data_IF_898267832176
#
_entry.id   IF_898267832176
#
_cell.length_a   1.000
_cell.length_b   1.000
_cell.length_c   1.000
_cell.angle_alpha   90.00
_cell.angle_beta   90.00
_cell.angle_gamma   90.00
#
_symmetry.space_group_name_H-M   'P 1'
#
loop_
_entity.id
_entity.type
_entity.pdbx_description
1 polymer ?
#
# COMPACT_ATOMS: atom_id res chain seq x y z
N UNK A 1 56.87 -30.94 -39.35
CA UNK A 1 55.73 -30.15 -39.22
C UNK A 1 54.16 -30.12 -40.03
N UNK A 2 53.68 -31.40 -39.43
CA UNK A 2 52.80 -31.57 -39.71
C UNK A 2 51.50 -31.75 -37.99
N UNK A 3 52.37 -31.73 -36.94
CA UNK A 3 51.59 -32.31 -35.90
C UNK A 3 50.93 -30.58 -35.35
N UNK A 4 50.90 -29.60 -35.80
CA UNK A 4 50.82 -27.92 -35.25
C UNK A 4 49.11 -27.54 -36.22
N UNK A 5 49.33 -28.47 -37.67
CA UNK A 5 48.48 -27.51 -37.99
C UNK A 5 46.74 -28.57 -37.42
N UNK A 6 47.06 -30.15 -36.69
CA UNK A 6 45.85 -30.79 -36.49
C UNK A 6 45.90 -30.50 -34.95
N UNK A 7 46.44 -29.46 -34.42
CA UNK A 7 45.79 -29.05 -32.99
C UNK A 7 44.93 -27.89 -33.27
N UNK A 8 45.33 -26.92 -34.05
CA UNK A 8 44.49 -25.58 -34.43
C UNK A 8 43.54 -25.70 -34.97
N UNK A 9 43.03 -27.23 -35.75
CA UNK A 9 42.17 -26.72 -36.30
C UNK A 9 40.54 -27.83 -34.73
N UNK A 10 41.42 -28.70 -34.37
CA UNK A 10 40.74 -29.36 -33.25
C UNK A 10 40.09 -28.03 -32.04
N UNK A 11 40.62 -27.25 -31.97
CA UNK A 11 40.54 -26.15 -30.59
C UNK A 11 39.97 -25.29 -31.32
N UNK A 12 39.57 -24.62 -33.09
CA UNK A 12 38.60 -23.95 -33.31
C UNK A 12 37.34 -24.85 -33.71
N UNK A 13 37.40 -26.17 -33.73
CA UNK A 13 35.65 -27.40 -33.95
C UNK A 13 35.56 -27.15 -32.44
N UNK A 14 36.22 -27.03 -31.50
CA UNK A 14 35.86 -27.01 -29.57
C UNK A 14 35.30 -25.90 -29.58
N UNK A 15 36.00 -24.59 -30.07
CA UNK A 15 35.28 -23.56 -29.42
C UNK A 15 34.46 -22.65 -30.36
N UNK A 16 33.82 -23.45 -32.13
CA UNK A 16 32.85 -23.45 -32.73
C UNK A 16 31.68 -23.97 -31.68
N UNK A 17 31.33 -25.39 -31.27
CA UNK A 17 30.97 -26.41 -30.70
C UNK A 17 29.88 -25.60 -29.39
N UNK A 18 31.24 -25.18 -28.93
CA UNK A 18 30.52 -24.78 -27.42
C UNK A 18 30.03 -23.02 -27.61
N UNK A 19 30.39 -22.44 -28.62
CA UNK A 19 29.51 -21.18 -29.03
C UNK A 19 27.97 -21.68 -29.65
N UNK A 20 28.15 -22.57 -30.39
CA UNK A 20 26.59 -22.87 -31.10
C UNK A 20 25.88 -23.49 -29.82
N UNK A 21 26.53 -24.28 -28.86
CA UNK A 21 25.40 -24.60 -27.62
C UNK A 21 25.18 -23.49 -26.58
N UNK A 22 26.03 -22.40 -26.48
CA UNK A 22 25.51 -21.09 -25.90
C UNK A 22 24.67 -20.54 -26.64
N UNK A 23 24.72 -20.70 -27.71
CA UNK A 23 23.64 -19.73 -28.83
C UNK A 23 22.28 -20.28 -28.43
N UNK A 24 22.06 -21.86 -28.82
CA UNK A 24 21.02 -22.65 -28.42
C UNK A 24 20.24 -22.16 -26.53
N UNK A 25 21.57 -22.55 -25.99
CA UNK A 25 20.82 -21.90 -24.69
C UNK A 25 20.13 -20.71 -24.11
N UNK A 26 21.18 -19.81 -25.28
CA UNK A 26 20.67 -18.64 -25.39
C UNK A 26 19.27 -18.22 -25.61
N UNK A 27 18.94 -18.60 -26.89
CA UNK A 27 17.51 -19.01 -27.62
C UNK A 27 16.81 -19.57 -26.84
N UNK A 28 17.09 -20.73 -26.32
CA UNK A 28 15.82 -21.24 -25.22
C UNK A 28 15.43 -20.70 -23.92
N UNK A 29 16.51 -19.78 -23.34
CA UNK A 29 16.11 -19.21 -22.16
C UNK A 29 15.36 -17.72 -22.68
N UNK A 30 15.36 -17.69 -23.89
CA UNK A 30 14.75 -16.26 -24.25
C UNK A 30 13.33 -16.52 -24.99
N UNK A 31 13.07 -17.98 -25.05
CA UNK A 31 11.78 -18.59 -25.79
C UNK A 31 10.99 -18.95 -24.28
N UNK A 32 11.81 -19.09 -23.02
CA UNK A 32 11.15 -19.49 -22.04
C UNK A 32 10.82 -17.95 -21.52
N UNK A 33 11.21 -17.00 -21.42
CA UNK A 33 11.52 -15.85 -20.94
C UNK A 33 10.05 -15.25 -22.25
N UNK A 34 10.16 -15.37 -23.18
CA UNK A 34 8.92 -14.73 -23.70
C UNK A 34 7.59 -15.48 -23.60
N UNK A 35 7.95 -16.73 -23.27
CA UNK A 35 6.39 -17.47 -22.68
C UNK A 35 5.91 -17.16 -21.68
N UNK A 36 6.65 -16.67 -20.31
CA UNK A 36 6.18 -16.41 -19.21
C UNK A 36 5.41 -15.06 -19.42
N UNK A 37 4.23 -15.11 -19.47
CA UNK A 37 3.06 -14.04 -19.42
C UNK A 37 3.75 -13.20 -17.91
N UNK A 38 4.38 -12.44 -18.62
CA UNK A 38 4.56 -11.29 -17.05
C UNK A 38 2.72 -10.75 -16.49
N UNK A 39 2.07 -11.42 -15.57
CA UNK A 39 1.20 -10.98 -15.01
C UNK A 39 0.81 -9.28 -15.52
N UNK A 40 0.02 -8.77 -16.36
CA UNK A 40 -0.81 -7.71 -16.31
C UNK A 40 -0.47 -7.19 -15.28
N UNK A 41 0.32 -5.95 -14.91
CA UNK A 41 0.09 -5.43 -13.93
C UNK A 41 -1.33 -3.93 -13.82
N UNK A 42 -1.99 -4.41 -13.45
CA UNK A 42 -3.54 -3.98 -13.64
C UNK A 42 -3.14 -2.88 -12.41
N UNK A 43 -2.88 -1.54 -12.87
CA UNK A 43 -2.48 -0.65 -11.71
C UNK A 43 -3.91 -0.09 -11.40
N UNK A 44 -4.84 0.15 -10.32
CA UNK A 44 -5.96 -0.17 -9.66
C UNK A 44 -6.09 1.38 -10.01
N UNK A 45 -7.07 2.11 -9.98
CA UNK A 45 -7.30 3.52 -10.61
C UNK A 45 -8.34 3.69 -9.03
N UNK A 46 -8.09 4.50 -8.24
CA UNK A 46 -8.50 5.56 -7.55
C UNK A 46 -9.09 6.07 -8.02
N UNK A 47 -10.71 5.94 -8.06
CA UNK A 47 -11.33 7.24 -8.81
C UNK A 47 -12.31 8.37 -7.78
N UNK A 48 -11.16 8.96 -7.36
CA UNK A 48 -11.90 10.29 -6.80
C UNK A 48 -13.14 10.97 -7.55
N UNK A 49 -14.40 11.04 -6.93
CA UNK A 49 -15.15 12.14 -8.11
C UNK A 49 -14.54 13.19 -8.13
N UNK A 50 -14.60 13.65 -9.35
CA UNK A 50 -14.33 15.04 -9.67
C UNK A 50 -14.49 16.50 -8.87
N UNK A 51 -14.44 16.24 -7.76
CA UNK A 51 -14.65 17.40 -6.65
C UNK A 51 -13.35 17.80 -6.76
N UNK A 52 -13.44 19.35 -7.38
CA UNK A 52 -12.30 20.08 -6.98
C UNK A 52 -11.66 20.20 -5.74
N UNK A 53 -11.24 19.81 -5.04
CA UNK A 53 -11.21 19.24 -3.80
C UNK A 53 -10.17 20.96 -3.31
N UNK A 54 -9.93 21.42 -4.22
CA UNK A 54 -8.74 23.07 -4.10
C UNK A 54 -7.80 22.61 -3.23
N UNK A 55 -7.43 23.51 -2.92
CA UNK A 55 -6.00 24.14 -2.08
C UNK A 55 -7.01 24.10 -0.10
N UNK A 56 -7.77 22.77 0.30
CA UNK A 56 -7.80 22.64 1.64
C UNK A 56 -7.21 22.05 2.44
N UNK A 57 -7.12 22.67 3.92
CA UNK A 57 -6.33 22.01 4.93
C UNK A 57 -7.94 20.90 5.61
N UNK A 58 -7.13 19.37 5.41
CA UNK A 58 -8.18 18.60 5.62
C UNK A 58 -7.81 18.24 7.55
N UNK A 59 -6.58 18.61 8.05
CA UNK A 59 -6.23 18.18 9.06
C UNK A 59 -5.85 19.37 9.79
N UNK A 60 -5.68 20.08 11.08
CA UNK A 60 -5.23 21.34 11.76
C UNK A 60 -5.15 21.37 13.10
N UNK A 61 -3.93 21.10 13.62
CA UNK A 61 -4.09 20.88 14.92
C UNK A 61 -2.98 22.38 15.45
N UNK A 62 -3.19 23.04 16.31
CA UNK A 62 -2.75 23.95 17.09
C UNK A 62 -2.62 24.43 18.59
N UNK A 63 -1.61 24.22 19.12
CA UNK A 63 -1.42 24.11 20.12
C UNK A 63 -1.96 22.91 21.16
N UNK A 64 -1.93 22.16 19.79
CA UNK A 64 -2.69 20.47 20.31
C UNK A 64 -1.51 19.60 21.64
N UNK A 65 -2.95 18.48 22.51
CA UNK A 65 -2.31 17.96 23.17
C UNK A 65 -3.10 16.91 23.23
N UNK A 66 -2.62 15.53 23.48
CA UNK A 66 -2.82 14.08 23.16
C UNK A 66 -2.76 13.13 24.63
N UNK A 67 -3.87 12.60 24.63
CA UNK A 67 -3.56 10.93 25.92
C UNK A 67 -4.76 10.22 26.19
N UNK A 68 -4.52 9.82 27.54
CA UNK A 68 -5.66 8.75 27.85
C UNK A 68 -6.47 9.62 28.64
N UNK A 69 -7.03 9.32 29.27
CA UNK A 69 -8.57 9.63 30.37
C UNK A 69 -7.43 9.85 31.47
N UNK A 70 -7.54 10.30 32.51
CA UNK A 70 -7.09 10.41 33.85
C UNK A 70 -5.43 10.34 34.13
N UNK A 71 -5.08 10.46 32.64
CA UNK A 71 -3.09 10.36 32.34
C UNK A 71 -2.72 11.45 32.05
N UNK A 72 -0.88 11.84 32.41
CA UNK A 72 -0.91 12.73 31.58
C UNK A 72 -0.73 12.62 29.95
N UNK A 73 -0.39 13.96 28.95
CA UNK A 73 -0.39 13.80 28.14
C UNK A 73 0.59 13.00 27.19
N UNK A 74 0.33 12.06 26.59
CA UNK A 74 1.60 11.61 25.80
C UNK A 74 2.07 12.02 24.92
N UNK A 75 1.51 13.33 24.10
CA UNK A 75 2.23 14.30 23.25
C UNK A 75 1.65 15.92 23.70
N UNK A 76 2.22 16.37 23.71
CA UNK A 76 1.88 18.18 24.03
C UNK A 76 2.53 19.35 22.59
N UNK A 77 2.18 20.24 22.77
CA UNK A 77 2.71 21.23 21.73
C UNK A 77 2.52 20.86 20.24
N UNK A 78 1.59 20.27 19.87
CA UNK A 78 1.24 19.80 18.73
C UNK A 78 0.97 21.00 17.59
N UNK A 79 2.20 21.18 16.64
CA UNK A 79 1.25 21.86 15.78
C UNK A 79 1.79 21.21 14.20
N UNK A 80 0.67 20.76 13.60
CA UNK A 80 0.10 19.56 12.49
C UNK A 80 -0.70 19.83 11.51
N UNK A 81 -0.62 20.46 9.88
CA UNK A 81 -1.51 20.44 9.74
C UNK A 81 -1.29 19.63 7.99
N UNK A 82 -1.90 19.23 7.43
CA UNK A 82 -2.17 18.49 6.05
C UNK A 82 -3.30 18.85 5.31
N UNK A 83 -2.83 18.99 4.11
CA UNK A 83 -3.39 19.71 3.21
C UNK A 83 -3.93 19.01 2.31
N UNK A 84 -4.96 18.98 1.35
CA UNK A 84 -5.55 17.85 0.57
C UNK A 84 -4.65 17.03 -0.51
N UNK A 85 -3.64 17.70 -0.90
CA UNK A 85 -2.14 16.50 -1.28
C UNK A 85 -1.40 16.62 -0.57
N UNK A 86 -1.22 16.98 0.46
CA UNK A 86 -0.17 16.08 1.57
C UNK A 86 -0.03 15.10 1.89
N UNK A 87 1.54 14.66 2.01
CA UNK A 87 2.37 13.53 1.88
C UNK A 87 3.36 13.08 3.33
N UNK A 88 2.46 13.03 4.45
CA UNK A 88 3.18 13.52 5.60
C UNK A 88 3.54 12.34 6.17
N UNK A 89 5.02 12.24 6.81
CA UNK A 89 5.08 10.98 7.47
C UNK A 89 5.62 11.36 9.14
N UNK A 90 5.31 10.39 9.76
CA UNK A 90 5.04 10.73 11.33
C UNK A 90 6.23 10.10 11.59
N UNK A 91 7.16 10.63 12.09
CA UNK A 91 8.43 9.91 12.74
C UNK A 91 8.45 9.93 14.63
N UNK A 92 9.36 9.29 14.68
CA UNK A 92 9.31 9.09 16.45
C UNK A 92 9.85 8.05 17.47
N UNK A 93 10.73 7.56 18.42
CA UNK A 93 10.85 6.66 18.71
C UNK A 93 9.42 5.47 19.22
N UNK A 94 9.82 4.53 19.30
CA UNK A 94 8.29 3.38 20.14
C UNK A 94 7.56 4.33 20.91
N UNK A 95 6.68 4.40 20.83
CA UNK A 95 5.80 4.88 22.83
C UNK A 95 6.00 6.30 22.21
N UNK A 96 6.54 7.01 21.36
CA UNK A 96 6.40 8.59 21.23
C UNK A 96 5.21 9.47 20.91
N UNK A 97 4.12 7.98 20.82
CA UNK A 97 2.74 8.65 20.77
C UNK A 97 2.15 8.87 19.39
N UNK A 98 2.98 8.12 18.14
CA UNK A 98 2.29 8.04 16.91
C UNK A 98 1.16 7.55 17.02
N UNK A 99 0.53 6.29 17.13
CA UNK A 99 -0.79 5.85 16.84
C UNK A 99 -1.52 6.21 18.06
N UNK A 100 -1.22 7.19 19.17
CA UNK A 100 -2.00 8.25 19.84
C UNK A 100 -2.70 9.37 19.04
N UNK A 101 -1.52 10.01 18.38
CA UNK A 101 -1.74 10.67 17.30
C UNK A 101 -3.27 10.42 16.01
N UNK A 102 -2.68 9.40 15.71
CA UNK A 102 -3.35 8.62 14.51
C UNK A 102 -4.91 8.89 14.85
N UNK A 103 -4.91 7.80 16.44
CA UNK A 103 -6.37 7.80 16.92
C UNK A 103 -7.14 9.00 17.28
N UNK A 104 -6.03 10.34 17.94
CA UNK A 104 -6.68 11.41 17.77
C UNK A 104 -7.39 12.42 16.56
N UNK A 105 -6.94 12.07 15.42
CA UNK A 105 -7.35 12.38 14.07
C UNK A 105 -8.54 11.49 13.44
N UNK A 106 -8.48 10.22 14.24
CA UNK A 106 -9.65 9.42 13.75
C UNK A 106 -10.67 9.75 15.17
N UNK A 107 -10.69 10.58 15.89
CA UNK A 107 -11.84 10.90 16.86
C UNK A 107 -12.32 9.32 17.86
N UNK A 108 -11.02 8.63 17.94
CA UNK A 108 -10.84 7.73 18.97
C UNK A 108 -11.53 8.20 20.21
N UNK A 109 -12.65 6.96 20.91
CA UNK A 109 -13.48 7.97 21.97
C UNK A 109 -12.54 7.97 23.45
N UNK A 110 -11.26 7.01 23.11
CA UNK A 110 -10.94 6.42 24.61
C UNK A 110 -9.73 7.43 24.41
N UNK A 111 -9.20 8.72 23.60
CA UNK A 111 -8.10 9.47 23.38
C UNK A 111 -9.22 10.94 24.19
N UNK A 112 -8.20 11.19 25.30
CA UNK A 112 -8.31 12.66 24.90
C UNK A 112 -7.57 13.72 24.42
N UNK A 113 -8.19 14.79 23.87
CA UNK A 113 -7.85 15.82 23.25
C UNK A 113 -8.05 17.57 23.90
N UNK A 114 -6.76 18.47 23.69
CA UNK A 114 -6.92 19.27 24.53
C UNK A 114 -5.92 20.23 22.89
N UNK A 115 -6.30 21.60 23.18
CA UNK A 115 -6.13 22.87 21.83
C UNK A 115 -7.28 22.65 21.11
N UNK A 116 -6.89 23.30 19.54
CA UNK A 116 -7.54 23.31 18.91
C UNK A 116 -7.42 22.77 17.69
N UNK A 117 -8.38 21.86 17.56
CA UNK A 117 -8.71 20.55 16.49
C UNK A 117 -9.56 20.61 15.28
N UNK A 118 -8.90 21.10 14.07
CA UNK A 118 -9.79 21.15 12.74
C UNK A 118 -9.60 19.93 12.14
N UNK A 119 -10.27 18.60 12.29
CA UNK A 119 -10.08 17.48 11.57
C UNK A 119 -11.36 16.95 10.68
N UNK A 120 -11.52 17.21 9.20
CA UNK A 120 -12.43 16.40 8.47
C UNK A 120 -13.02 15.23 8.77
N UNK A 121 -14.70 14.65 8.36
CA UNK A 121 -15.35 13.80 8.90
C UNK A 121 -14.30 12.40 8.53
N UNK A 122 -15.15 11.38 9.29
CA UNK A 122 -14.20 10.78 9.37
C UNK A 122 -14.84 9.47 8.54
N UNK A 123 -16.43 10.03 8.17
CA UNK A 123 -16.15 9.23 6.92
C UNK A 123 -15.41 9.35 5.40
N UNK A 124 -14.48 10.83 5.32
CA UNK A 124 -13.76 10.83 4.38
C UNK A 124 -12.11 10.38 4.67
N UNK A 125 -11.95 9.66 5.51
CA UNK A 125 -10.67 9.04 6.00
C UNK A 125 -10.86 7.83 5.97
N UNK A 126 -9.76 7.11 5.14
CA UNK A 126 -9.00 5.51 5.01
C UNK A 126 -8.23 5.40 5.98
N UNK A 127 -8.31 4.41 6.85
CA UNK A 127 -7.50 3.73 7.99
C UNK A 127 -7.18 2.30 7.67
N UNK A 128 -5.39 2.20 7.55
CA UNK A 128 -4.94 0.84 7.23
C UNK A 128 -3.93 1.11 8.47
N UNK A 129 -4.12 -0.41 9.24
CA UNK A 129 -3.20 -0.60 10.41
C UNK A 129 -2.52 -1.87 9.85
N UNK A 130 -1.46 -2.02 10.61
CA UNK A 130 -0.69 -3.51 10.67
C UNK A 130 -1.81 -4.45 10.49
N UNK A 131 -2.61 -4.52 11.70
CA UNK A 131 -3.69 -5.74 11.89
C UNK A 131 -4.79 -5.88 10.94
N UNK A 132 -4.99 -4.93 10.12
CA UNK A 132 -6.52 -5.09 9.12
C UNK A 132 -7.94 -4.84 10.08
N UNK A 133 -7.75 -4.18 11.13
CA UNK A 133 -9.05 -4.05 12.27
C UNK A 133 -10.23 -3.68 10.88
N UNK A 134 -9.87 -3.07 10.42
CA UNK A 134 -11.53 -2.65 9.52
C UNK A 134 -12.04 -3.94 8.68
N UNK A 135 -11.46 -5.05 8.74
CA UNK A 135 -11.77 -6.11 7.81
C UNK A 135 -12.59 -6.93 9.00
N UNK A 136 -13.82 -7.43 8.71
CA UNK A 136 -14.85 -8.38 9.60
C UNK A 136 -14.51 -9.63 9.42
N UNK A 137 -13.62 -10.74 10.01
CA UNK A 137 -13.16 -12.22 9.77
C UNK A 137 -13.71 -12.72 9.28
N UNK A 138 -15.42 -13.14 9.62
CA UNK A 138 -16.22 -13.98 9.58
C UNK A 138 -17.34 -13.50 8.38
N UNK A 139 -16.56 -12.81 7.57
CA UNK A 139 -17.71 -12.50 5.64
C UNK A 139 -16.67 -12.64 5.03
N UNK A 140 -17.29 -13.06 3.64
CA UNK A 140 -16.17 -13.25 2.34
C UNK A 140 -16.06 -12.20 1.90
N UNK A 141 -14.99 -12.24 0.97
CA UNK A 141 -14.21 -11.45 0.13
C UNK A 141 -15.20 -10.38 -0.80
N UNK A 142 -16.16 -10.89 -1.10
CA UNK A 142 -16.80 -10.53 -1.84
C UNK A 142 -17.94 -9.32 -1.12
N UNK A 143 -18.28 -9.94 0.17
CA UNK A 143 -19.82 -8.81 0.90
C UNK A 143 -19.02 -7.68 1.44
N UNK A 144 -17.41 -7.86 1.71
CA UNK A 144 -16.69 -6.55 2.44
C UNK A 144 -16.73 -5.67 1.09
N UNK A 145 -16.63 -5.90 0.21
CA UNK A 145 -16.65 -4.83 -1.20
C UNK A 145 -18.10 -4.70 -1.54
N UNK A 146 -19.11 -5.57 -1.53
CA UNK A 146 -20.63 -4.98 -1.52
C UNK A 146 -20.82 -4.30 -0.24
N UNK A 147 -20.68 -4.64 1.16
CA UNK A 147 -20.54 -3.55 2.17
C UNK A 147 -19.87 -1.96 1.70
N UNK A 148 -18.75 -1.90 0.93
CA UNK A 148 -18.14 -1.11 0.41
C UNK A 148 -18.86 -0.29 -0.79
N UNK A 149 -19.64 -0.81 -1.75
CA UNK A 149 -20.11 -0.16 -2.68
C UNK A 149 -21.87 -0.40 -2.67
N UNK A 150 -22.41 -0.05 -1.97
CA UNK A 150 -23.85 0.02 -1.68
C UNK A 150 -24.66 0.25 -3.22
N UNK A 151 -25.00 -0.66 -4.01
CA UNK A 151 -26.31 -0.64 -5.21
C UNK A 151 -25.53 -1.24 -5.74
N UNK A 152 -24.13 -1.15 -5.56
CA UNK A 152 -23.07 -1.73 -7.20
C UNK A 152 -23.71 -3.41 -7.27
N UNK A 153 -23.78 -3.99 -8.82
CA UNK A 153 -23.63 -5.09 -9.15
C UNK A 153 -22.96 -6.22 -8.98
N UNK A 154 -22.68 -7.44 -9.50
CA UNK A 154 -22.14 -8.20 -9.32
C UNK A 154 -20.76 -7.93 -9.81
N UNK A 155 -20.90 -7.33 -11.41
CA UNK A 155 -19.89 -7.75 -12.10
C UNK A 155 -19.15 -6.03 -11.98
N UNK A 156 -19.68 -4.99 -11.18
CA UNK A 156 -18.70 -4.23 -10.62
C UNK A 156 -18.40 -4.14 -9.70
N UNK A 157 -18.63 -5.07 -8.55
CA UNK A 157 -17.55 -5.94 -7.16
C UNK A 157 -17.01 -6.19 -8.07
N UNK A 158 -16.81 -7.51 -8.77
CA UNK A 158 -15.76 -8.07 -9.24
C UNK A 158 -14.68 -6.94 -9.92
N UNK A 159 -14.98 -6.30 -10.92
CA UNK A 159 -13.92 -5.58 -11.65
C UNK A 159 -13.33 -4.67 -10.58
N UNK A 160 -13.62 -4.86 -9.58
CA UNK A 160 -12.91 -3.84 -8.45
C UNK A 160 -12.22 -4.55 -7.78
N UNK A 161 -12.28 -5.80 -7.21
CA UNK A 161 -11.58 -6.26 -6.50
C UNK A 161 -10.55 -7.43 -7.50
N UNK A 162 -10.83 -7.61 -8.80
CA UNK A 162 -9.70 -7.94 -10.23
C UNK A 162 -8.08 -6.36 -10.19
N UNK A 163 -9.31 -5.32 -9.71
CA UNK A 163 -7.82 -4.17 -9.68
C UNK A 163 -6.98 -4.43 -8.06
N UNK A 164 -7.40 -5.16 -7.82
CA UNK A 164 -6.68 -5.68 -5.95
C UNK A 164 -6.15 -7.36 -6.16
N UNK A 165 -5.70 -7.68 -7.37
CA UNK A 165 -5.71 -9.28 -7.60
C UNK A 165 -6.21 -9.89 -7.11
N UNK A 166 -7.86 -9.77 -6.99
CA UNK A 166 -8.41 -11.09 -6.11
C UNK A 166 -9.26 -11.34 -7.75
N UNK A 167 -8.79 -12.54 -8.37
CA UNK A 167 -9.09 -13.41 -9.89
C UNK A 167 -10.13 -13.85 -9.59
N UNK A 168 -9.60 -15.19 -9.27
CA UNK A 168 -10.17 -16.34 -9.19
C UNK A 168 -11.72 -16.41 -8.18
N UNK A 169 -12.50 -17.54 -8.44
CA UNK A 169 -13.69 -17.33 -7.82
C UNK A 169 -13.57 -17.54 -6.17
N UNK A 170 -12.52 -18.65 -6.07
CA UNK A 170 -12.04 -18.85 -4.54
C UNK A 170 -11.71 -18.00 -3.61
N UNK A 171 -11.12 -17.18 -4.61
CA UNK A 171 -10.45 -16.47 -3.99
C UNK A 171 -11.45 -15.01 -3.26
N UNK A 172 -12.70 -14.47 -3.80
CA UNK A 172 -13.73 -13.89 -3.99
C UNK A 172 -14.67 -14.68 -2.88
N UNK A 173 -14.80 -15.64 -2.63
CA UNK A 173 -15.73 -16.19 -2.28
C UNK A 173 -14.89 -17.42 -0.79
N UNK A 174 -13.71 -16.92 -0.76
CA UNK A 174 -12.91 -17.20 0.82
C UNK A 174 -13.26 -16.25 1.65
N UNK A 175 -13.41 -16.97 3.04
CA UNK A 175 -13.62 -15.95 4.37
C UNK A 175 -12.46 -15.32 4.24
N UNK A 176 -12.75 -14.11 5.17
CA UNK A 176 -11.41 -12.60 5.28
C UNK A 176 -10.40 -13.43 6.17
N UNK A 177 -10.69 -14.74 7.76
CA UNK A 177 -10.24 -15.33 8.18
C UNK A 177 -8.99 -16.34 7.57
N UNK A 178 -9.56 -16.63 6.29
CA UNK A 178 -8.60 -17.63 5.19
C UNK A 178 -7.29 -17.48 4.82
N UNK A 179 -7.66 -15.64 4.50
CA UNK A 179 -6.64 -14.87 3.91
C UNK A 179 -5.31 -14.65 5.08
N UNK A 180 -3.87 -14.52 3.81
CA UNK A 180 -2.53 -14.49 4.34
C UNK A 180 -2.89 -12.94 4.65
N UNK A 181 -1.45 -12.35 5.13
CA UNK A 181 -1.53 -11.11 5.47
C UNK A 181 -0.94 -10.05 4.52
N UNK A 182 -0.82 -10.33 2.99
CA UNK A 182 -1.13 -10.19 1.77
C UNK A 182 -1.97 -10.05 0.88
N UNK A 183 -2.77 -10.42 1.30
CA UNK A 183 -4.48 -10.84 0.77
C UNK A 183 -5.28 -9.87 1.41
N UNK A 184 -4.82 -10.03 3.02
CA UNK A 184 -5.65 -9.08 3.75
C UNK A 184 -5.66 -7.62 3.44
N UNK A 185 -4.29 -6.83 3.50
CA UNK A 185 -3.54 -5.92 2.67
C UNK A 185 -4.24 -5.44 1.78
N UNK A 186 -4.17 -6.18 0.39
CA UNK A 186 -4.94 -5.81 -0.64
C UNK A 186 -6.64 -5.53 -0.71
N UNK A 187 -7.05 -6.64 0.01
CA UNK A 187 -8.65 -6.56 0.33
C UNK A 187 -8.83 -5.08 1.26
N UNK A 188 -8.42 -4.71 2.13
CA UNK A 188 -8.63 -3.58 2.92
C UNK A 188 -7.84 -2.57 2.22
N UNK A 189 -7.30 -2.44 1.18
CA UNK A 189 -6.65 -1.22 0.67
C UNK A 189 -8.37 -0.93 -0.37
N UNK A 190 -8.76 -2.56 -1.09
CA UNK A 190 -9.88 -2.10 -2.28
C UNK A 190 -11.21 -1.73 -1.41
N UNK A 191 -11.53 -1.89 -0.10
CA UNK A 191 -12.49 -1.83 0.70
C UNK A 191 -12.12 -0.23 0.94
N UNK A 192 -11.03 0.53 1.05
CA UNK A 192 -10.86 2.02 1.59
C UNK A 192 -10.89 2.29 -0.17
N UNK A 193 -10.54 2.14 -1.07
CA UNK A 193 -10.49 2.51 -2.10
C UNK A 193 -12.05 2.77 -2.84
N UNK A 194 -13.23 1.87 -2.42
CA UNK A 194 -14.57 1.78 -2.87
C UNK A 194 -15.40 2.55 -2.38
N UNK A 195 -14.88 3.35 -0.99
CA UNK A 195 -15.14 4.66 -0.22
C UNK A 195 -14.82 5.68 -0.73
N UNK A 196 -13.57 5.86 -1.59
CA UNK A 196 -12.90 7.25 -2.26
C UNK A 196 -12.85 8.08 -1.43
N UNK A 197 -11.66 7.66 0.00
CA UNK A 197 -11.57 8.86 1.16
C UNK A 197 -10.47 10.19 0.35
N UNK A 198 -10.40 10.80 0.91
CA UNK A 198 -9.37 12.06 0.92
C UNK A 198 -8.44 12.56 1.38
N UNK A 199 -8.62 11.49 2.66
CA UNK A 199 -7.25 11.53 3.47
C UNK A 199 -7.27 10.22 3.71
N UNK A 200 -6.33 9.46 3.17
CA UNK A 200 -5.13 8.19 3.79
C UNK A 200 -4.52 7.72 5.04
N UNK A 201 -4.76 6.95 6.00
CA UNK A 201 -4.06 7.00 7.57
C UNK A 201 -3.46 5.83 7.37
N UNK A 202 -2.09 5.50 7.12
CA UNK A 202 -1.16 4.34 6.83
C UNK A 202 -0.43 3.96 7.83
N UNK A 203 -0.63 2.59 8.72
CA UNK A 203 0.22 2.54 10.02
C UNK A 203 1.09 1.32 10.35
N UNK A 204 2.60 1.27 10.44
CA UNK A 204 2.96 0.12 10.00
C UNK A 204 2.77 -1.36 8.75
N UNK A 205 2.26 -0.44 7.62
CA UNK A 205 1.62 -1.57 6.46
C UNK A 205 2.56 -2.77 5.91
N UNK A 206 3.39 -2.27 6.21
CA UNK A 206 4.75 -2.68 5.29
C UNK A 206 5.33 -3.97 5.69
N UNK A 207 5.21 -4.25 7.14
CA UNK A 207 5.98 -4.99 7.83
C UNK A 207 5.45 -6.43 7.33
N UNK A 208 4.44 -6.52 7.03
CA UNK A 208 3.86 -8.40 6.90
C UNK A 208 4.03 -8.09 5.10
N UNK A 209 4.38 -7.72 4.35
CA UNK A 209 3.99 -8.14 3.07
C UNK A 209 5.03 -8.88 1.78
N UNK A 210 4.69 -9.83 1.55
CA UNK A 210 5.36 -10.21 0.56
C UNK A 210 6.07 -9.26 -0.91
N UNK A 211 7.09 -9.38 -1.35
CA UNK A 211 7.40 -8.77 -2.48
C UNK A 211 6.66 -8.23 -3.41
N UNK A 212 6.09 -8.97 -3.89
CA UNK A 212 5.02 -8.96 -4.96
C UNK A 212 4.11 -8.02 -4.39
N UNK A 213 3.33 -8.59 -3.23
CA UNK A 213 2.40 -7.64 -2.56
C UNK A 213 2.45 -6.20 -2.52
N UNK A 214 4.17 -6.19 -2.19
CA UNK A 214 4.38 -5.01 -1.19
C UNK A 214 4.61 -3.81 -2.70
N UNK A 215 5.25 -4.58 -3.58
CA UNK A 215 4.93 -3.51 -4.76
C UNK A 215 3.54 -3.03 -5.22
N UNK A 216 2.99 -3.68 -5.11
CA UNK A 216 1.07 -3.73 -5.79
C UNK A 216 0.66 -2.38 -4.67
N UNK A 217 0.99 -2.66 -3.69
CA UNK A 217 0.37 -1.58 -2.71
C UNK A 217 1.34 -0.24 -2.79
N UNK A 218 2.66 -0.20 -3.32
CA UNK A 218 3.24 0.79 -3.76
C UNK A 218 2.68 1.43 -5.08
N UNK A 219 2.63 0.55 -5.72
CA UNK A 219 1.78 1.08 -7.21
C UNK A 219 0.24 1.80 -6.79
N UNK A 220 -0.10 1.00 -5.88
CA UNK A 220 -1.86 1.95 -6.06
C UNK A 220 -1.74 3.04 -5.14
N UNK A 221 -0.56 3.06 -4.27
CA UNK A 221 -0.71 4.67 -3.10
C UNK A 221 0.07 5.50 -3.97
N UNK A 222 1.15 5.02 -4.74
CA UNK A 222 1.76 6.11 -5.49
C UNK A 222 0.69 6.96 -6.49
N UNK A 223 -0.42 6.63 -7.20
CA UNK A 223 -1.51 6.74 -8.09
C UNK A 223 -2.69 7.54 -7.09
N UNK A 224 -2.52 7.36 -5.76
CA UNK A 224 -3.56 7.86 -5.01
C UNK A 224 -3.51 9.54 -4.93
N UNK A 225 -4.32 10.57 -5.31
CA UNK A 225 -4.64 11.24 -5.38
C UNK A 225 -4.81 12.31 -4.39
N UNK A 226 -5.53 11.91 -3.01
CA UNK A 226 -5.66 12.34 -1.51
C UNK A 226 -4.23 12.48 -1.11
N UNK A 227 -4.68 12.66 0.13
CA UNK A 227 -3.58 13.31 1.12
C UNK A 227 -3.30 11.81 1.35
N UNK A 228 -1.68 11.97 2.36
CA UNK A 228 -1.69 10.69 3.08
C UNK A 228 -0.53 11.17 3.97
N UNK A 229 -1.14 10.62 5.72
CA UNK A 229 -0.50 10.17 6.93
C UNK A 229 0.08 8.77 6.69
N UNK A 230 1.64 8.59 7.30
CA UNK A 230 2.36 7.65 6.92
C UNK A 230 3.17 7.39 8.42
N UNK A 231 2.61 6.22 8.95
CA UNK A 231 3.90 5.64 10.09
C UNK A 231 4.76 4.68 9.15
N UNK A 232 5.60 4.48 9.38
CA UNK A 232 6.32 3.18 8.41
C UNK A 232 8.03 3.65 9.04
N UNK A 233 9.02 2.47 9.06
CA UNK A 233 10.47 2.29 9.47
C UNK A 233 11.15 2.05 8.11
N UNK A 234 10.00 1.88 7.08
CA UNK A 234 10.37 1.73 5.55
C UNK A 234 11.00 3.16 4.75
N UNK A 235 11.92 3.34 4.92
CA UNK A 235 12.61 4.51 4.19
C UNK A 235 12.89 4.52 2.41
N UNK A 236 12.60 2.85 2.15
CA UNK A 236 12.05 2.70 0.56
C UNK A 236 11.07 2.92 0.00
N UNK A 237 9.57 2.47 1.20
CA UNK A 237 8.81 2.62 0.61
C UNK A 237 8.23 3.98 1.34
N UNK A 238 8.31 4.90 1.51
CA UNK A 238 8.10 5.84 1.77
C UNK A 238 8.72 7.24 0.92
N UNK A 239 9.68 6.82 0.10
CA UNK A 239 10.73 7.55 -0.87
C UNK A 239 9.47 6.98 -2.36
N UNK A 240 9.41 5.57 -2.19
CA UNK A 240 8.22 5.15 -3.59
C UNK A 240 6.87 5.66 -3.32
N UNK A 241 6.61 6.10 -2.25
CA UNK A 241 5.13 6.79 -2.49
C UNK A 241 4.77 8.03 -2.26
N UNK A 242 6.43 8.67 -2.45
CA UNK A 242 6.41 9.81 -2.93
C UNK A 242 6.27 11.01 -1.44
N UNK A 243 6.32 10.88 -0.23
CA UNK A 243 5.94 11.40 1.12
C UNK A 243 7.47 12.38 1.00
N UNK A 244 7.18 13.74 1.85
CA UNK A 244 8.24 14.62 1.43
C UNK A 244 7.97 15.86 3.06
N UNK A 245 6.95 15.16 3.40
CA UNK A 245 6.70 16.09 4.90
C UNK A 245 7.20 15.29 5.86
N UNK A 246 7.76 15.61 7.23
CA UNK A 246 7.64 14.87 8.34
C UNK A 246 7.00 16.01 9.81
N UNK A 247 6.30 14.97 9.96
CA UNK A 247 6.42 15.38 11.55
C UNK A 247 6.47 14.56 12.53
N UNK A 248 7.31 15.13 13.61
CA UNK A 248 8.50 14.48 14.67
C UNK A 248 7.72 14.29 15.74
N UNK A 249 7.61 12.95 16.33
CA UNK A 249 6.96 12.98 17.76
C UNK A 249 7.93 12.99 18.73
N UNK A 250 9.10 13.32 18.47
CA UNK A 250 10.11 13.51 19.73
C UNK A 250 10.89 11.85 19.72
#
# INVERSE_FOLDING_TARGET
TDVSAATAGRAEETSGRKKSANDCKKQDLSDQLSGLRLPEIITPKFSLPAWDIGDKILVSVSNGAVGYKDQEPVLKDIYFSVGSRGRIFICGRNGSGKSTLVRAILNDPNIVKSGNWDVMSSEDIGYLDQHYTNLKNDIRVIDVIAEAMPGADYSAIRRHLNEFLFRKNEEVNACVRELSGGEKARLSLAQIAAKTPKLLILDEITNNLDLETRAHVIEVLKFYPGAMIVISHDADFLKAINVKDVFDCG
#
